data_IF_635574970071
#
_entry.id   IF_635574970071
#
_cell.length_a   1.000
_cell.length_b   1.000
_cell.length_c   1.000
_cell.angle_alpha   90.00
_cell.angle_beta   90.00
_cell.angle_gamma   90.00
#
_symmetry.space_group_name_H-M   'P 1'
#
loop_
_entity.id
_entity.type
_entity.pdbx_description
1 polymer ?
#
# COMPACT_ATOMS: atom_id res chain seq x y z
N UNK A 1 37.79 17.47 48.41
CA UNK A 1 38.51 18.20 47.61
C UNK A 1 38.82 17.72 46.14
N UNK A 2 38.66 18.62 45.38
CA UNK A 2 38.75 18.95 43.89
C UNK A 2 37.68 18.35 43.24
N UNK A 3 36.73 19.18 42.45
CA UNK A 3 35.70 18.89 41.46
C UNK A 3 36.40 19.09 40.08
N UNK A 4 36.47 18.07 39.36
CA UNK A 4 36.53 17.95 37.64
C UNK A 4 35.05 17.84 36.99
N UNK A 5 34.57 19.04 36.76
CA UNK A 5 33.79 18.60 35.53
C UNK A 5 34.13 18.98 34.60
N UNK A 6 33.97 18.22 33.21
CA UNK A 6 34.58 18.38 32.11
C UNK A 6 33.01 18.33 31.39
N UNK A 7 32.99 19.53 31.03
CA UNK A 7 31.80 20.18 29.86
C UNK A 7 32.52 19.57 28.19
N UNK A 8 31.70 18.48 27.94
CA UNK A 8 31.71 18.70 26.72
C UNK A 8 31.26 19.69 25.69
N UNK A 9 31.42 20.39 24.47
CA UNK A 9 30.34 21.42 23.57
C UNK A 9 30.64 20.70 22.38
N UNK A 10 29.44 20.20 21.81
CA UNK A 10 29.57 19.94 20.42
C UNK A 10 29.94 21.06 19.25
N UNK A 11 30.52 21.16 18.72
CA UNK A 11 30.76 22.04 17.08
C UNK A 11 29.76 21.96 16.55
N UNK A 12 29.39 23.00 16.27
CA UNK A 12 28.26 23.03 14.89
C UNK A 12 28.56 22.93 13.64
N UNK A 13 28.11 22.22 12.90
CA UNK A 13 28.40 22.02 11.59
C UNK A 13 27.07 23.02 10.71
N UNK A 14 28.51 23.56 10.87
CA UNK A 14 27.59 24.98 8.91
C UNK A 14 26.87 24.39 8.03
N UNK A 15 25.40 24.24 7.63
CA UNK A 15 25.11 23.96 6.76
C UNK A 15 24.83 24.84 6.16
N UNK A 16 25.87 25.17 4.62
CA UNK A 16 25.46 26.26 3.26
C UNK A 16 23.94 25.73 2.84
N UNK A 17 23.21 26.94 3.23
CA UNK A 17 22.16 26.49 2.20
C UNK A 17 22.91 27.25 0.96
N UNK A 18 22.27 26.53 -0.11
CA UNK A 18 22.53 27.30 -1.64
C UNK A 18 21.09 26.65 -1.88
N UNK A 19 20.64 28.17 -2.45
CA UNK A 19 19.38 28.55 -3.14
C UNK A 19 19.40 28.16 -4.47
N UNK A 20 18.95 27.06 -5.02
CA UNK A 20 18.85 26.64 -6.43
C UNK A 20 17.29 27.29 -6.70
N UNK A 21 17.40 28.64 -7.31
CA UNK A 21 16.11 28.84 -7.88
C UNK A 21 15.02 28.77 -9.20
N UNK A 22 14.18 28.25 -8.85
CA UNK A 22 13.23 27.42 -9.85
C UNK A 22 12.88 28.46 -11.06
N UNK A 23 13.44 28.50 -11.95
CA UNK A 23 12.74 29.11 -13.17
C UNK A 23 11.52 28.47 -13.36
N UNK A 24 10.58 29.91 -13.26
CA UNK A 24 9.21 29.66 -13.70
C UNK A 24 9.21 30.16 -15.25
N UNK A 25 8.59 28.94 -15.73
CA UNK A 25 8.53 28.67 -17.76
C UNK A 25 7.03 29.09 -17.45
N UNK A 26 6.58 30.43 -17.87
CA UNK A 26 5.33 30.68 -18.60
C UNK A 26 4.87 30.86 -20.22
N UNK A 27 4.39 29.60 -20.16
CA UNK A 27 3.53 29.43 -21.64
C UNK A 27 2.48 30.37 -21.82
N UNK A 28 2.78 31.78 -22.99
CA UNK A 28 2.25 32.17 -23.59
C UNK A 28 1.16 31.57 -24.48
N UNK A 29 0.19 31.20 -24.66
CA UNK A 29 -1.08 30.59 -25.38
C UNK A 29 -1.57 31.86 -26.08
N UNK A 30 -1.05 32.10 -27.62
CA UNK A 30 -0.88 32.63 -28.64
C UNK A 30 -2.93 32.22 -29.23
N UNK A 31 -3.88 32.45 -29.26
CA UNK A 31 -5.31 32.21 -30.00
C UNK A 31 -5.18 33.29 -31.01
N UNK A 32 -5.10 32.34 -32.08
CA UNK A 32 -5.11 32.71 -33.64
C UNK A 32 -6.56 32.36 -33.92
N UNK A 33 -7.36 33.00 -33.82
CA UNK A 33 -9.01 32.82 -34.33
C UNK A 33 -8.49 32.80 -36.07
N UNK A 34 -8.87 32.10 -36.94
CA UNK A 34 -9.01 31.77 -38.43
C UNK A 34 -10.61 32.01 -38.36
N UNK A 35 -11.09 33.08 -38.80
CA UNK A 35 -12.11 33.18 -40.01
C UNK A 35 -12.63 32.73 -41.00
N UNK A 36 -12.92 31.93 -41.73
CA UNK A 36 -13.76 31.64 -42.79
C UNK A 36 -15.28 31.71 -43.09
N UNK A 37 -15.19 32.93 -44.10
CA UNK A 37 -16.35 32.93 -44.18
C UNK A 37 -16.64 32.23 -46.00
N UNK A 38 -17.21 30.86 -45.66
CA UNK A 38 -17.88 30.68 -47.33
C UNK A 38 -19.44 31.21 -47.52
N UNK A 39 -18.91 31.95 -48.54
CA UNK A 39 -20.55 32.51 -49.11
C UNK A 39 -20.84 31.14 -50.24
N UNK A 40 -22.22 30.90 -49.70
CA UNK A 40 -23.35 30.55 -51.01
C UNK A 40 -22.66 29.82 -51.68
N UNK A 41 -23.88 28.79 -52.11
CA UNK A 41 -24.71 28.48 -53.08
C UNK A 41 -25.63 27.47 -53.04
N UNK A 42 -26.80 27.97 -53.38
CA UNK A 42 -27.82 26.89 -53.21
C UNK A 42 -28.36 26.01 -54.68
N UNK A 43 -28.31 24.92 -53.96
CA UNK A 43 -28.37 23.87 -55.15
C UNK A 43 -29.56 22.95 -54.75
N UNK A 44 -30.56 23.08 -54.94
CA UNK A 44 -32.23 22.19 -54.57
C UNK A 44 -31.50 20.56 -54.96
N UNK A 45 -31.41 19.94 -54.49
CA UNK A 45 -31.65 18.51 -54.65
C UNK A 45 -32.77 17.35 -54.06
N UNK A 46 -33.90 16.73 -54.34
CA UNK A 46 -34.66 16.14 -54.56
C UNK A 46 -34.15 15.46 -52.88
N UNK A 47 -35.42 14.90 -52.44
CA UNK A 47 -35.59 14.37 -51.08
C UNK A 47 -35.19 12.95 -50.68
N UNK A 48 -34.46 12.72 -49.89
CA UNK A 48 -34.46 11.13 -49.56
C UNK A 48 -34.31 11.11 -48.25
N UNK A 49 -35.78 10.28 -48.04
CA UNK A 49 -35.66 10.26 -46.55
C UNK A 49 -34.46 9.43 -45.50
N UNK A 50 -33.61 10.20 -45.24
CA UNK A 50 -33.03 9.36 -44.02
C UNK A 50 -33.37 9.12 -42.54
N UNK A 51 -33.83 8.11 -42.42
CA UNK A 51 -34.58 7.43 -41.67
C UNK A 51 -32.90 7.83 -40.05
N UNK A 52 -32.39 8.92 -39.53
CA UNK A 52 -32.00 9.12 -38.63
C UNK A 52 -32.23 7.85 -37.53
N UNK A 53 -31.65 6.78 -37.69
CA UNK A 53 -31.56 6.16 -36.43
C UNK A 53 -30.48 6.88 -35.12
N UNK A 54 -31.46 7.77 -34.71
CA UNK A 54 -30.71 7.63 -33.15
C UNK A 54 -30.23 6.35 -32.59
N UNK A 55 -29.14 6.09 -32.60
CA UNK A 55 -28.02 4.96 -32.12
C UNK A 55 -28.03 5.45 -30.73
N UNK A 56 -28.58 5.48 -29.68
CA UNK A 56 -28.40 5.32 -28.21
C UNK A 56 -27.30 4.56 -27.85
N UNK A 57 -26.80 5.45 -27.53
CA UNK A 57 -24.75 4.87 -27.51
C UNK A 57 -25.60 4.37 -25.78
N UNK A 58 -25.84 3.14 -25.47
CA UNK A 58 -26.08 2.27 -24.59
C UNK A 58 -24.81 2.32 -23.45
N UNK A 59 -24.47 3.28 -22.76
CA UNK A 59 -23.67 3.24 -21.75
C UNK A 59 -24.07 1.92 -20.59
N UNK A 60 -23.19 0.89 -21.25
CA UNK A 60 -23.47 0.01 -20.53
C UNK A 60 -22.08 0.00 -18.91
N UNK A 61 -22.98 0.81 -17.74
CA UNK A 61 -22.47 0.44 -16.90
C UNK A 61 -21.16 -0.36 -16.74
N UNK A 62 -20.03 -0.30 -15.82
CA UNK A 62 -19.07 -1.53 -15.72
C UNK A 62 -19.96 -2.54 -14.64
N UNK A 63 -19.78 -3.90 -14.80
CA UNK A 63 -20.36 -4.83 -13.96
C UNK A 63 -19.96 -4.42 -12.61
N UNK A 64 -20.76 -4.08 -12.05
CA UNK A 64 -21.00 -4.35 -10.29
C UNK A 64 -20.05 -5.41 -9.30
N UNK A 65 -18.40 -4.46 -8.80
CA UNK A 65 -18.01 -5.59 -8.59
C UNK A 65 -18.03 -6.61 -7.50
N UNK A 66 -17.46 -7.63 -7.84
CA UNK A 66 -18.21 -8.82 -6.76
C UNK A 66 -17.42 -9.07 -5.36
N UNK A 67 -16.70 -8.33 -5.66
CA UNK A 67 -15.47 -8.41 -4.26
C UNK A 67 -14.57 -6.89 -4.21
N UNK A 68 -14.72 -5.86 -3.46
CA UNK A 68 -14.26 -4.62 -2.78
C UNK A 68 -13.23 -5.33 -1.86
N UNK A 69 -12.10 -5.67 -2.76
CA UNK A 69 -10.70 -5.58 -1.53
C UNK A 69 -9.85 -4.22 -1.33
N UNK A 70 -9.60 -4.26 -0.09
CA UNK A 70 -8.70 -2.96 0.05
C UNK A 70 -7.89 -3.90 0.69
N UNK A 71 -6.29 -2.86 0.18
CA UNK A 71 -4.95 -3.58 1.05
C UNK A 71 -4.49 -2.38 1.53
N UNK A 72 -4.26 -2.00 3.36
CA UNK A 72 -3.61 -1.42 4.41
C UNK A 72 -2.45 -1.53 3.99
N UNK A 73 -1.39 -0.67 3.96
CA UNK A 73 -0.13 -0.96 4.39
C UNK A 73 0.61 0.04 4.03
N UNK A 74 1.98 -0.13 4.22
CA UNK A 74 3.73 0.97 4.28
C UNK A 74 4.08 0.56 2.18
N UNK A 75 5.22 0.49 1.89
CA UNK A 75 5.78 0.77 0.79
C UNK A 75 5.78 -0.45 0.07
N UNK A 76 5.81 -1.88 0.92
CA UNK A 76 5.55 -2.95 0.67
C UNK A 76 3.93 -3.45 0.24
N UNK A 77 3.42 -2.59 0.56
CA UNK A 77 1.77 -2.75 -0.36
C UNK A 77 1.36 -1.77 -1.14
N UNK A 78 2.44 -0.60 -1.25
CA UNK A 78 2.72 0.46 -2.48
C UNK A 78 2.75 -0.33 -3.82
N UNK A 79 4.50 -1.38 -3.28
CA UNK A 79 5.07 -2.21 -4.30
C UNK A 79 6.30 -1.74 -4.61
N UNK A 80 6.85 -0.83 -3.79
CA UNK A 80 8.00 -0.01 -3.83
C UNK A 80 8.85 -1.58 -3.86
N UNK A 81 10.06 -1.53 -5.11
CA UNK A 81 10.91 -2.82 -5.24
C UNK A 81 10.36 -3.80 -6.47
N UNK A 82 9.01 -3.88 -6.44
CA UNK A 82 8.63 -3.94 -8.37
C UNK A 82 9.42 -3.63 -9.09
N UNK A 83 9.38 -4.17 -10.63
CA UNK A 83 9.39 -3.39 -11.85
C UNK A 83 8.69 -2.16 -11.88
N UNK A 84 7.21 -2.64 -11.88
CA UNK A 84 6.23 -1.70 -11.71
C UNK A 84 5.43 -1.64 -10.61
N UNK A 85 5.85 -0.93 -10.27
CA UNK A 85 4.98 -0.83 -9.05
C UNK A 85 3.46 -0.51 -8.47
N UNK A 86 2.75 0.05 -9.54
CA UNK A 86 1.33 -0.04 -9.70
C UNK A 86 0.71 -1.40 -9.64
N UNK A 87 1.16 -1.77 -10.32
CA UNK A 87 0.58 -2.92 -11.04
C UNK A 87 1.15 -4.23 -10.95
N UNK A 88 2.64 -4.26 -10.50
CA UNK A 88 3.22 -5.70 -10.00
C UNK A 88 3.50 -5.62 -8.75
N UNK A 89 2.88 -5.38 -7.61
CA UNK A 89 2.39 -5.64 -6.09
C UNK A 89 1.71 -6.60 -5.48
N UNK A 90 2.23 -7.04 -4.38
CA UNK A 90 0.97 -8.36 -4.06
C UNK A 90 -0.35 -7.74 -4.19
N UNK A 91 -0.94 -7.18 -3.47
CA UNK A 91 -2.51 -6.63 -3.42
C UNK A 91 -2.71 -6.83 -5.00
N UNK A 92 -1.83 -6.36 -6.14
CA UNK A 92 -2.51 -6.55 -7.48
C UNK A 92 -2.40 -7.97 -8.06
N UNK A 93 -1.67 -8.69 -7.74
CA UNK A 93 -1.40 -10.09 -8.03
C UNK A 93 -2.36 -11.17 -7.00
N UNK A 94 -2.64 -10.53 -5.67
CA UNK A 94 -3.49 -11.31 -4.86
C UNK A 94 -4.93 -11.07 -5.51
N UNK A 95 -5.40 -9.84 -6.26
CA UNK A 95 -6.41 -9.18 -6.49
C UNK A 95 -6.61 -10.03 -8.06
N UNK A 96 -5.82 -10.39 -8.77
CA UNK A 96 -6.17 -11.20 -10.12
C UNK A 96 -6.42 -12.90 -9.87
N UNK A 97 -5.69 -13.23 -8.60
CA UNK A 97 -5.67 -14.36 -7.79
C UNK A 97 -7.16 -14.51 -7.57
N UNK A 98 -8.02 -13.45 -6.57
CA UNK A 98 -8.71 -13.82 -5.79
C UNK A 98 -10.52 -13.52 -7.68
N UNK A 99 -9.93 -13.26 -8.52
CA UNK A 99 -10.49 -13.73 -9.98
C UNK A 99 -11.10 -12.22 -9.97
N UNK A 100 -12.15 -12.73 -11.48
CA UNK A 100 -12.68 -11.22 -12.38
C UNK A 100 -13.54 -11.09 -11.63
N UNK A 101 -13.59 -9.46 -11.16
CA UNK A 101 -14.91 -8.50 -10.56
C UNK A 101 -14.28 -8.53 -9.36
N UNK A 102 -12.96 -9.09 -9.08
CA UNK A 102 -12.56 -7.70 -7.65
C UNK A 102 -12.06 -6.97 -8.52
N UNK A 103 -12.45 -5.99 -7.10
CA UNK A 103 -12.19 -4.23 -7.34
C UNK A 103 -11.24 -3.86 -5.76
N UNK A 104 -9.82 -3.46 -6.32
CA UNK A 104 -8.91 -3.44 -5.83
C UNK A 104 -8.59 -1.79 -5.26
N UNK A 105 -8.39 -1.52 -3.85
CA UNK A 105 -8.51 -0.26 -3.62
C UNK A 105 -7.23 -0.32 -2.72
N UNK A 106 -5.33 -0.03 -3.36
CA UNK A 106 -4.29 -0.09 -2.42
C UNK A 106 -4.18 1.26 -1.80
N UNK A 107 -4.14 1.19 -0.55
CA UNK A 107 -3.90 2.16 0.20
C UNK A 107 -2.52 2.09 0.78
N UNK A 108 -1.76 1.29 0.29
CA UNK A 108 -0.13 1.70 0.85
C UNK A 108 0.47 3.08 0.88
N UNK A 109 1.15 3.11 1.55
CA UNK A 109 1.77 4.17 1.56
C UNK A 109 3.57 4.54 2.15
N UNK A 110 4.38 4.81 1.61
CA UNK A 110 5.37 4.57 1.84
C UNK A 110 6.41 4.86 2.89
N UNK A 111 7.03 4.39 3.48
CA UNK A 111 7.09 4.83 4.99
C UNK A 111 6.41 5.18 6.27
N UNK A 112 4.84 4.68 5.91
CA UNK A 112 3.93 4.88 6.89
C UNK A 112 3.82 4.17 8.64
N UNK A 113 3.52 4.65 9.34
CA UNK A 113 3.79 3.73 10.84
C UNK A 113 2.33 3.80 11.16
N UNK A 114 1.90 2.73 11.97
CA UNK A 114 0.88 2.64 11.87
C UNK A 114 -0.17 3.57 12.75
N UNK A 115 0.47 4.38 13.43
CA UNK A 115 -0.18 5.53 13.82
C UNK A 115 -0.72 6.29 12.63
N UNK A 116 -0.56 6.88 12.00
CA UNK A 116 -0.41 6.98 10.46
C UNK A 116 -1.60 6.61 10.10
N UNK A 117 -1.49 5.17 9.81
CA UNK A 117 -1.87 4.67 8.79
C UNK A 117 -3.97 4.67 9.69
N UNK A 118 -4.07 5.35 10.63
CA UNK A 118 -5.34 5.39 11.53
C UNK A 118 -6.05 6.30 10.62
N UNK A 119 -5.44 7.50 10.33
CA UNK A 119 -5.76 8.70 9.93
C UNK A 119 -5.88 8.75 8.57
N UNK A 120 -5.04 8.12 8.03
CA UNK A 120 -4.83 8.30 6.34
C UNK A 120 -5.83 6.91 5.57
N UNK A 121 -5.31 6.14 6.24
CA UNK A 121 -5.91 4.63 5.15
C UNK A 121 -7.28 4.66 5.77
N UNK A 122 -7.39 4.08 7.21
CA UNK A 122 -8.61 3.94 7.93
C UNK A 122 -9.87 4.40 7.55
N UNK A 123 -10.04 5.71 7.23
CA UNK A 123 -11.50 6.53 6.99
C UNK A 123 -11.54 5.86 5.37
N UNK A 124 -10.43 6.10 5.12
CA UNK A 124 -11.12 5.19 3.26
C UNK A 124 -10.98 3.87 2.46
N UNK A 125 -10.31 3.08 3.54
CA UNK A 125 -10.49 1.68 3.91
C UNK A 125 -12.40 2.02 3.91
N UNK A 126 -12.99 2.18 5.31
CA UNK A 126 -14.14 2.00 5.76
C UNK A 126 -15.43 2.94 4.32
N UNK A 127 -15.15 3.59 4.09
CA UNK A 127 -15.93 4.64 3.21
C UNK A 127 -16.54 3.59 2.02
N UNK A 128 -15.21 2.79 1.61
CA UNK A 128 -15.82 2.09 0.33
C UNK A 128 -16.63 0.57 0.44
N UNK A 129 -16.63 0.28 1.52
CA UNK A 129 -17.79 -0.57 2.10
C UNK A 129 -17.35 -2.02 1.74
N UNK A 130 -15.80 -2.25 2.01
CA UNK A 130 -15.27 -3.36 1.43
C UNK A 130 -15.46 -4.91 2.03
N UNK A 131 -15.10 -5.87 1.06
CA UNK A 131 -15.38 -7.49 1.94
C UNK A 131 -14.52 -8.37 2.43
N UNK A 132 -12.70 -7.23 1.61
CA UNK A 132 -11.99 -7.34 1.89
C UNK A 132 -11.17 -7.00 2.36
N UNK A 133 -10.51 -6.49 3.64
CA UNK A 133 -9.42 -5.93 3.53
C UNK A 133 -7.84 -6.71 4.45
N UNK A 134 -6.65 -6.74 3.83
CA UNK A 134 -5.50 -6.90 3.84
C UNK A 134 -4.78 -5.82 4.82
N UNK A 135 -4.08 -5.97 5.84
CA UNK A 135 -2.95 -5.50 6.89
C UNK A 135 -1.48 -5.81 6.74
N UNK A 136 -0.73 -5.30 6.07
CA UNK A 136 0.51 -5.52 6.14
C UNK A 136 1.59 -3.85 7.26
N UNK A 137 1.14 -3.72 8.26
CA UNK A 137 1.81 -3.00 8.69
C UNK A 137 2.90 -3.54 9.83
N UNK A 138 3.95 -2.74 10.89
CA UNK A 138 4.71 -2.99 11.77
C UNK A 138 6.14 -3.08 11.52
N UNK A 139 6.57 -2.97 10.19
CA UNK A 139 8.06 -3.14 9.50
C UNK A 139 8.72 -1.64 9.69
N UNK A 140 7.54 -0.64 9.30
CA UNK A 140 8.17 1.25 9.88
C UNK A 140 8.48 1.44 11.28
N UNK A 141 7.12 0.78 11.89
CA UNK A 141 6.83 0.97 13.53
C UNK A 141 8.26 0.65 14.27
N UNK A 142 9.03 -0.72 13.58
CA UNK A 142 9.76 -1.35 14.59
C UNK A 142 11.18 -0.46 14.07
N UNK A 143 11.06 0.18 12.86
CA UNK A 143 12.62 0.69 11.88
C UNK A 143 12.45 2.42 12.73
N UNK A 144 11.08 2.76 13.03
CA UNK A 144 11.42 3.95 13.81
C UNK A 144 11.49 3.96 14.88
N UNK A 145 11.82 2.75 15.83
CA UNK A 145 11.14 2.35 17.38
C UNK A 145 10.59 3.15 17.96
N UNK A 146 8.84 2.80 17.38
CA UNK A 146 7.89 3.23 18.06
C UNK A 146 7.69 2.17 19.28
N UNK A 147 7.47 2.72 20.39
CA UNK A 147 7.03 1.87 21.64
C UNK A 147 6.01 0.77 21.23
N UNK A 148 6.23 -0.49 21.82
CA UNK A 148 5.65 -1.82 21.69
C UNK A 148 4.04 -1.53 22.03
N UNK A 149 3.89 -1.16 23.10
CA UNK A 149 2.55 -0.72 24.03
C UNK A 149 1.81 0.35 22.97
N UNK A 150 3.16 1.47 22.74
CA UNK A 150 1.70 2.34 21.68
C UNK A 150 1.44 1.68 20.14
N UNK A 151 1.86 0.82 19.96
CA UNK A 151 1.69 -0.12 18.70
C UNK A 151 0.96 -1.06 19.13
N UNK A 152 1.27 -1.46 19.92
CA UNK A 152 -0.28 -2.68 20.74
C UNK A 152 -1.47 -1.70 20.52
N UNK A 153 -1.48 -0.46 21.21
CA UNK A 153 -2.77 0.32 21.26
C UNK A 153 -3.32 0.71 19.88
N UNK A 154 -2.88 1.24 19.19
CA UNK A 154 -2.82 1.42 17.53
C UNK A 154 -3.58 0.71 16.63
N UNK A 155 -2.39 -0.55 17.06
CA UNK A 155 -3.21 -1.71 16.46
C UNK A 155 -4.41 -2.66 16.86
N UNK A 156 -4.83 -2.54 18.59
CA UNK A 156 -6.14 -2.29 18.83
C UNK A 156 -7.19 -1.53 17.92
N UNK A 157 -7.03 -0.39 18.23
CA UNK A 157 -7.82 1.09 17.41
C UNK A 157 -8.01 0.58 15.97
N UNK A 158 -6.80 0.56 15.24
CA UNK A 158 -6.91 -0.18 13.77
C UNK A 158 -8.01 -0.73 13.69
N UNK A 159 -7.96 -2.20 14.15
CA UNK A 159 -8.86 -3.40 14.26
C UNK A 159 -10.32 -3.22 14.48
N UNK A 160 -10.50 -2.48 15.38
CA UNK A 160 -11.75 -1.92 16.20
C UNK A 160 -12.63 -1.14 15.34
N UNK A 161 -11.79 0.03 15.21
CA UNK A 161 -11.93 0.62 13.89
C UNK A 161 -13.10 0.19 12.47
N UNK A 162 -11.92 -0.75 11.84
CA UNK A 162 -12.48 -1.31 11.26
C UNK A 162 -13.59 -2.53 10.99
N UNK A 163 -13.76 -2.99 12.04
CA UNK A 163 -14.71 -4.02 12.54
C UNK A 163 -16.03 -3.26 12.68
N UNK A 164 -16.30 -2.46 13.10
CA UNK A 164 -17.17 -0.95 13.36
C UNK A 164 -17.56 -0.42 12.04
N UNK A 165 -16.79 -0.30 11.24
CA UNK A 165 -17.13 0.44 10.01
C UNK A 165 -17.79 -0.15 9.09
N UNK A 166 -16.58 -1.24 8.64
CA UNK A 166 -17.39 -3.19 7.59
C UNK A 166 -17.57 -3.70 8.49
N UNK A 167 -18.47 -4.02 9.13
CA UNK A 167 -19.19 -5.10 10.03
C UNK A 167 -18.53 -6.61 9.28
N UNK A 168 -18.97 -6.49 7.79
CA UNK A 168 -18.96 -7.48 6.09
C UNK A 168 -17.57 -7.72 6.03
N UNK A 169 -16.60 -6.97 6.54
CA UNK A 169 -15.36 -6.90 5.82
C UNK A 169 -14.53 -8.53 6.14
N UNK A 170 -14.20 -9.05 6.00
CA UNK A 170 -13.13 -10.35 5.91
C UNK A 170 -11.75 -9.52 6.30
N UNK A 171 -10.85 -9.56 7.58
CA UNK A 171 -10.03 -8.95 8.07
C UNK A 171 -9.02 -10.10 8.14
N UNK A 172 -7.56 -9.41 7.62
CA UNK A 172 -6.25 -10.08 7.25
C UNK A 172 -5.23 -9.92 7.82
N UNK A 173 -4.78 -9.72 8.66
CA UNK A 173 -3.16 -9.08 9.34
C UNK A 173 -1.96 -10.43 9.00
N UNK A 174 -0.63 -9.59 8.26
CA UNK A 174 0.39 -10.12 8.39
C UNK A 174 0.91 -9.57 9.27
N UNK A 175 2.26 -10.76 10.15
CA UNK A 175 2.91 -10.54 11.27
C UNK A 175 4.45 -10.01 10.27
N UNK A 176 5.35 -9.66 11.11
CA UNK A 176 6.71 -9.11 10.79
C UNK A 176 7.17 -10.31 10.36
N UNK A 177 7.72 -10.37 9.05
CA UNK A 177 8.51 -11.30 8.61
C UNK A 177 10.08 -11.35 9.48
N UNK A 178 10.69 -12.56 8.97
CA UNK A 178 12.41 -12.97 9.94
C UNK A 178 12.89 -11.55 9.10
N UNK A 179 12.94 -10.42 9.22
CA UNK A 179 14.03 -9.21 8.99
C UNK A 179 15.91 -9.59 8.94
N UNK A 180 16.15 -10.97 9.80
CA UNK A 180 17.35 -11.09 9.69
C UNK A 180 17.61 -11.76 8.36
N UNK A 181 16.58 -11.84 7.68
CA UNK A 181 17.30 -12.62 6.55
C UNK A 181 16.99 -11.26 5.36
N UNK A 182 16.66 -10.28 5.88
CA UNK A 182 17.30 -8.83 4.84
C UNK A 182 18.07 -8.28 5.12
N UNK A 183 18.66 -8.16 3.95
CA UNK A 183 20.37 -7.27 4.36
C UNK A 183 19.89 -5.94 4.67
N UNK A 184 19.03 -4.91 4.48
CA UNK A 184 19.28 -4.11 4.88
C UNK A 184 18.95 -4.33 6.47
N UNK A 185 18.60 -5.04 7.34
CA UNK A 185 19.07 -5.00 8.50
C UNK A 185 20.14 -5.28 9.23
N UNK A 186 21.26 -6.00 7.97
CA UNK A 186 22.23 -6.33 8.55
C UNK A 186 23.46 -5.54 9.48
N UNK A 187 23.21 -4.48 9.88
CA UNK A 187 24.13 -3.06 10.71
C UNK A 187 22.86 -3.38 12.15
N UNK A 188 22.06 -4.41 12.41
CA UNK A 188 21.81 -4.29 13.38
C UNK A 188 22.04 -5.68 14.27
N UNK A 189 22.23 -5.99 15.65
CA UNK A 189 23.02 -6.89 16.16
C UNK A 189 21.65 -7.94 16.00
N UNK A 190 22.15 -8.95 14.97
CA UNK A 190 20.82 -10.64 14.94
C UNK A 190 19.80 -10.70 16.23
N UNK A 191 20.65 -10.79 17.62
CA UNK A 191 19.48 -11.32 18.27
C UNK A 191 18.45 -10.09 19.24
N UNK A 192 19.06 -8.84 19.04
CA UNK A 192 18.41 -7.36 19.27
C UNK A 192 17.03 -7.62 18.37
N UNK A 193 17.81 -7.64 16.80
CA UNK A 193 16.82 -7.44 15.81
C UNK A 193 15.45 -8.53 16.19
N UNK A 194 15.92 -10.36 16.33
CA UNK A 194 15.46 -11.12 16.36
C UNK A 194 14.02 -10.61 17.56
N UNK A 195 14.42 -10.35 18.62
CA UNK A 195 13.95 -10.05 20.16
C UNK A 195 12.90 -8.87 19.72
N UNK A 196 13.05 -8.27 18.60
CA UNK A 196 11.98 -6.61 18.76
C UNK A 196 11.15 -7.60 17.63
N UNK A 197 11.67 -8.04 16.47
CA UNK A 197 10.36 -8.95 15.38
C UNK A 197 9.62 -9.64 16.47
N UNK A 198 10.07 -10.67 17.33
CA UNK A 198 9.58 -11.53 18.34
C UNK A 198 8.14 -10.78 18.76
N UNK A 199 8.81 -9.24 19.76
CA UNK A 199 7.93 -8.29 20.54
C UNK A 199 6.39 -8.01 19.88
N UNK A 200 6.85 -7.61 18.52
CA UNK A 200 6.01 -7.33 17.25
C UNK A 200 4.75 -8.12 17.10
N UNK A 201 5.26 -8.85 17.07
CA UNK A 201 4.51 -10.57 16.93
C UNK A 201 3.89 -11.17 17.34
N UNK A 202 4.48 -10.87 18.93
CA UNK A 202 3.84 -11.29 20.00
C UNK A 202 2.41 -10.13 20.25
N UNK A 203 2.45 -8.95 20.04
CA UNK A 203 1.12 -8.35 20.03
C UNK A 203 0.34 -8.59 18.47
N UNK A 204 0.77 -8.51 17.62
CA UNK A 204 -0.01 -9.01 16.43
C UNK A 204 -1.03 -10.24 16.57
N UNK A 205 -0.41 -11.76 16.94
CA UNK A 205 -0.61 -12.56 17.23
C UNK A 205 -2.38 -12.37 18.69
N UNK A 206 -1.44 -12.00 19.64
CA UNK A 206 -2.12 -11.56 20.38
C UNK A 206 -3.66 -10.43 20.27
N UNK A 207 -3.57 -9.40 19.40
CA UNK A 207 -4.92 -8.64 18.79
C UNK A 207 -5.05 -9.40 17.82
N UNK A 208 -4.87 -10.16 16.79
CA UNK A 208 -5.37 -11.76 15.92
C UNK A 208 -6.34 -12.38 16.44
N UNK A 209 -6.28 -13.03 17.87
CA UNK A 209 -6.60 -13.51 18.92
C UNK A 209 -8.05 -13.31 19.65
N UNK A 210 -7.63 -11.87 19.55
CA UNK A 210 -8.60 -10.94 20.25
C UNK A 210 -9.66 -10.36 19.63
N UNK A 211 -9.41 -9.99 18.38
CA UNK A 211 -10.71 -9.19 17.31
C UNK A 211 -11.19 -10.44 16.25
N UNK A 212 -10.50 -11.95 16.34
CA UNK A 212 -10.89 -12.96 15.29
C UNK A 212 -10.78 -12.84 14.30
N UNK A 213 -9.66 -12.00 14.22
CA UNK A 213 -8.93 -12.20 12.61
C UNK A 213 -7.96 -12.68 11.81
N UNK A 214 -7.98 -12.82 10.86
CA UNK A 214 -6.98 -14.04 10.19
C UNK A 214 -5.76 -13.61 10.26
N UNK A 215 -4.20 -14.25 10.45
CA UNK A 215 -3.40 -14.36 10.23
C UNK A 215 -2.61 -14.59 9.24
N UNK A 216 -2.29 -13.80 8.48
CA UNK A 216 -0.82 -14.50 7.70
C UNK A 216 0.54 -14.15 8.11
N UNK A 217 0.99 -15.68 8.39
CA UNK A 217 2.30 -15.79 9.44
C UNK A 217 3.85 -15.76 8.24
N UNK A 218 3.73 -14.66 7.99
CA UNK A 218 5.22 -14.16 7.67
C UNK A 218 6.64 -14.78 8.11
N UNK A 219 6.52 -14.34 9.14
CA UNK A 219 7.68 -15.21 9.95
C UNK A 219 7.67 -16.61 9.64
N UNK A 220 7.33 -17.70 9.84
CA UNK A 220 7.25 -18.69 9.74
C UNK A 220 7.90 -18.79 7.99
N UNK A 221 7.06 -17.79 6.96
CA UNK A 221 7.20 -18.27 5.73
C UNK A 221 8.47 -17.98 5.10
N UNK A 222 9.18 -16.82 5.59
CA UNK A 222 10.04 -15.84 5.30
C UNK A 222 11.34 -17.18 5.18
N UNK A 223 11.24 -18.08 5.78
CA UNK A 223 12.82 -19.49 5.21
C UNK A 223 12.94 -19.67 4.08
N UNK A 224 12.39 -19.28 3.05
CA UNK A 224 12.13 -19.71 1.55
C UNK A 224 13.20 -18.48 0.87
N UNK A 225 13.14 -17.26 1.79
CA UNK A 225 14.29 -16.22 1.31
C UNK A 225 15.65 -16.73 1.21
N UNK A 226 16.21 -17.57 2.18
CA UNK A 226 17.27 -17.84 2.11
C UNK A 226 17.57 -19.34 0.71
N UNK A 227 16.61 -19.87 -0.06
CA UNK A 227 17.04 -20.47 -1.06
C UNK A 227 16.45 -19.76 -2.25
N UNK A 228 15.79 -18.15 -2.25
CA UNK A 228 15.25 -17.22 -3.10
C UNK A 228 15.63 -15.83 -2.92
N UNK A 229 16.75 -15.40 -3.06
CA UNK A 229 17.73 -14.50 -2.76
C UNK A 229 17.01 -13.37 -4.13
N UNK A 230 16.49 -13.56 -4.98
CA UNK A 230 15.47 -12.79 -5.99
C UNK A 230 14.35 -12.49 -5.63
N UNK A 231 14.01 -12.86 -4.31
CA UNK A 231 12.77 -12.18 -3.92
C UNK A 231 12.43 -10.78 -3.92
N UNK A 232 13.89 -10.78 -2.87
CA UNK A 232 14.27 -9.51 -2.62
C UNK A 232 14.54 -7.97 -3.94
N UNK A 233 14.09 -7.14 -3.73
CA UNK A 233 14.91 -6.36 -4.81
C UNK A 233 16.03 -5.79 -4.84
N UNK A 234 16.76 -5.11 -5.93
CA UNK A 234 18.14 -4.61 -5.54
C UNK A 234 18.87 -3.29 -4.42
N UNK A 235 17.40 -3.14 -3.58
CA UNK A 235 17.57 -2.36 -2.56
C UNK A 235 17.94 -2.94 -1.26
N UNK A 236 17.49 -4.14 -1.23
CA UNK A 236 17.92 -5.29 -0.47
C UNK A 236 16.99 -5.22 1.09
N UNK A 237 16.21 -4.25 0.54
CA UNK A 237 14.74 -4.23 1.96
C UNK A 237 13.55 -5.20 1.11
N UNK A 238 12.72 -4.49 0.23
CA UNK A 238 11.55 -4.64 -0.29
C UNK A 238 11.46 -5.96 -1.08
N UNK A 239 10.81 -6.37 -1.12
CA UNK A 239 10.52 -7.70 -2.46
C UNK A 239 9.87 -7.31 -3.91
N UNK A 240 11.02 -7.49 -4.37
CA UNK A 240 11.15 -8.02 -5.88
C UNK A 240 9.59 -7.76 -6.51
N UNK A 241 9.56 -7.79 -8.05
CA UNK A 241 8.11 -8.51 -8.24
C UNK A 241 7.75 -10.04 -8.26
N UNK A 242 9.26 -10.86 -8.39
CA UNK A 242 8.80 -12.27 -7.83
C UNK A 242 8.38 -12.33 -6.43
N UNK A 243 9.17 -11.55 -5.83
CA UNK A 243 8.50 -11.48 -4.33
C UNK A 243 6.99 -11.10 -4.13
N UNK A 244 6.84 -10.30 -4.61
CA UNK A 244 5.56 -9.90 -4.32
C UNK A 244 4.14 -11.03 -4.85
N UNK A 245 4.57 -11.76 -6.43
CA UNK A 245 3.76 -12.89 -6.62
C UNK A 245 3.62 -13.95 -5.40
N UNK A 246 4.85 -14.10 -5.08
CA UNK A 246 4.71 -15.19 -4.21
C UNK A 246 4.44 -14.91 -2.99
N UNK A 247 3.94 -13.35 -2.09
CA UNK A 247 3.51 -12.72 -0.89
C UNK A 247 2.16 -13.15 -1.23
N UNK A 248 1.52 -12.78 -2.84
CA UNK A 248 0.03 -12.57 -2.89
C UNK A 248 -0.19 -14.23 -2.89
N UNK A 249 0.45 -15.09 -3.72
CA UNK A 249 0.19 -16.33 -3.00
C UNK A 249 0.09 -17.08 -1.36
N UNK A 250 0.74 -16.31 -0.66
CA UNK A 250 0.72 -17.21 0.31
C UNK A 250 -0.48 -16.65 0.98
N UNK A 251 -1.00 -14.91 0.95
CA UNK A 251 -2.01 -14.34 1.51
C UNK A 251 -3.20 -15.43 0.54
N UNK A 252 -3.21 -15.65 -0.76
CA UNK A 252 -4.41 -16.17 -1.25
C UNK A 252 -4.99 -17.88 -0.71
N UNK A 253 -3.26 -18.52 -0.48
CA UNK A 253 -3.59 -19.79 0.29
C UNK A 253 -4.34 -19.89 1.47
N UNK A 254 -3.51 -19.10 2.12
CA UNK A 254 -4.56 -18.73 3.53
C UNK A 254 -5.62 -18.10 3.86
N UNK A 255 -6.09 -17.35 2.84
CA UNK A 255 -7.86 -17.05 2.31
C UNK A 255 -8.23 -18.15 1.96
N UNK A 256 -7.80 -19.11 1.34
CA UNK A 256 -8.54 -20.53 1.12
C UNK A 256 -9.23 -21.33 2.15
N UNK A 257 -7.70 -21.23 2.64
CA UNK A 257 -7.63 -22.37 4.14
C UNK A 257 -8.24 -22.32 5.36
N UNK A 258 -8.62 -20.58 5.51
CA UNK A 258 -9.46 -20.21 6.72
C UNK A 258 -11.32 -19.97 6.17
N UNK A 259 -11.75 -19.97 7.17
CA UNK A 259 -13.47 -20.49 6.55
C UNK A 259 -13.30 -18.81 6.94
N UNK A 260 -14.61 -18.71 5.76
CA UNK A 260 -15.52 -17.48 6.02
C UNK A 260 -16.45 -16.84 7.38
N UNK A 261 -16.13 -16.25 7.60
CA UNK A 261 -17.07 -15.92 8.97
C UNK A 261 -18.72 -15.95 8.93
#
# INVERSE_FOLDING_TARGET
MHCFANTFQPRGVRVSSKNSAWKRVFFSTAALCFLLLFLGSCGSLPGESQQSGSRSLVIQQPPKARLTYVAIGASDTFGIGADDPETQNWPSDLAMLLGPGTHLINLGIPGVVLHQALDAEVPVAIDVHPNLITIWLAVNDLGNDVPINSYARDLDLLLSRLQRGAPQARIVIANVPDLRLVPYFSYIDTQILYARVQSYNAVIAAAVKRHHVILIDLFSRWQELRQHPEYLSGDGFHPSTLGYAKLAELFYQTLKSSPSP
#
